data_IF_892593636296
#
_entry.id   IF_892593636296
#
_cell.length_a   1.000
_cell.length_b   1.000
_cell.length_c   1.000
_cell.angle_alpha   90.00
_cell.angle_beta   90.00
_cell.angle_gamma   90.00
#
_symmetry.space_group_name_H-M   'P 1'
#
loop_
_entity.id
_entity.type
_entity.pdbx_description
1 polymer ?
#
# COMPACT_ATOMS: atom_id res chain seq x y z
N UNK A 1 -28.32 -7.08 50.49
CA UNK A 1 -29.30 -7.86 50.21
C UNK A 1 -29.75 -8.31 48.66
N UNK A 2 -29.73 -9.24 48.56
CA UNK A 2 -30.88 -10.24 48.42
C UNK A 2 -30.98 -10.63 46.96
N UNK A 3 -31.18 -11.27 46.21
CA UNK A 3 -30.85 -13.12 45.87
C UNK A 3 -31.34 -13.56 44.66
N UNK A 4 -30.76 -14.73 44.39
CA UNK A 4 -30.94 -15.72 43.37
C UNK A 4 -31.50 -15.67 41.61
N UNK A 5 -31.50 -16.34 41.11
CA UNK A 5 -31.26 -18.32 40.78
C UNK A 5 -30.48 -18.45 39.55
N UNK A 6 -29.48 -19.19 38.95
CA UNK A 6 -30.02 -21.12 38.96
C UNK A 6 -30.95 -21.67 38.47
N UNK A 7 -30.18 -22.28 37.19
CA UNK A 7 -31.01 -23.52 36.24
C UNK A 7 -29.83 -23.68 35.21
N UNK A 8 -29.47 -24.67 35.55
CA UNK A 8 -29.52 -26.38 35.69
C UNK A 8 -30.68 -26.95 34.06
N UNK A 9 -29.92 -27.48 33.02
CA UNK A 9 -30.48 -28.15 32.30
C UNK A 9 -29.63 -28.81 31.35
N UNK A 10 -29.50 -30.11 32.17
CA UNK A 10 -28.76 -31.49 31.26
C UNK A 10 -29.41 -31.89 30.29
N UNK A 11 -28.76 -32.21 29.27
CA UNK A 11 -29.33 -33.55 28.38
C UNK A 11 -27.96 -34.34 27.35
N UNK A 12 -27.35 -35.07 27.67
CA UNK A 12 -26.43 -35.69 27.01
C UNK A 12 -27.25 -36.83 25.71
N UNK A 13 -27.09 -36.67 24.20
CA UNK A 13 -27.16 -38.10 23.44
C UNK A 13 -26.07 -37.99 22.78
N UNK A 14 -25.36 -39.44 23.33
CA UNK A 14 -24.20 -40.08 22.33
C UNK A 14 -25.37 -40.99 21.21
N UNK A 15 -24.13 -40.06 20.30
CA UNK A 15 -24.66 -42.03 19.38
C UNK A 15 -23.55 -41.74 18.79
N UNK A 16 -22.69 -43.11 19.03
CA UNK A 16 -21.49 -43.73 18.39
C UNK A 16 -22.09 -44.62 17.19
N UNK A 17 -21.32 -44.48 16.06
CA UNK A 17 -21.79 -45.47 14.99
C UNK A 17 -20.47 -45.39 14.07
N UNK A 18 -20.13 -46.85 14.12
CA UNK A 18 -18.59 -47.19 13.26
C UNK A 18 -18.54 -47.02 12.38
N UNK A 19 -18.06 -46.95 10.97
CA UNK A 19 -17.43 -47.62 10.09
C UNK A 19 -17.81 -47.43 8.49
N UNK A 20 -17.08 -47.29 7.78
CA UNK A 20 -17.12 -47.25 6.50
C UNK A 20 -15.73 -46.34 5.52
N UNK A 21 -15.14 -46.68 4.83
CA UNK A 21 -14.16 -46.44 3.72
C UNK A 21 -14.75 -46.02 2.56
N UNK A 22 -14.70 -44.54 1.58
CA UNK A 22 -14.74 -44.42 0.44
C UNK A 22 -15.37 -42.93 0.31
N UNK A 23 -15.41 -42.26 -1.05
CA UNK A 23 -13.80 -42.79 -2.20
C UNK A 23 -13.25 -41.32 -1.93
N UNK A 24 -12.07 -41.56 -2.79
CA UNK A 24 -11.26 -40.14 -3.20
C UNK A 24 -12.24 -39.55 -4.28
N UNK A 25 -12.07 -38.24 -4.33
CA UNK A 25 -12.24 -37.18 -5.35
C UNK A 25 -13.35 -36.21 -5.19
N UNK A 26 -13.76 -35.19 -4.46
CA UNK A 26 -13.43 -33.74 -5.21
C UNK A 26 -12.64 -32.61 -4.89
N UNK A 27 -12.30 -32.51 -6.15
CA UNK A 27 -11.24 -31.00 -6.31
C UNK A 27 -11.42 -29.73 -5.67
N UNK A 28 -10.03 -29.75 -4.60
CA UNK A 28 -9.88 -28.25 -4.22
C UNK A 28 -8.79 -28.42 -4.94
N UNK A 29 -8.43 -28.00 -6.17
CA UNK A 29 -7.34 -27.18 -7.09
C UNK A 29 -8.06 -25.60 -6.44
N UNK A 30 -7.62 -25.52 -5.58
CA UNK A 30 -7.22 -24.04 -4.78
C UNK A 30 -5.95 -23.70 -6.26
N UNK A 31 -6.72 -23.32 -7.57
CA UNK A 31 -5.36 -22.82 -8.03
C UNK A 31 -5.23 -21.04 -7.79
N UNK A 32 -4.20 -20.60 -7.79
CA UNK A 32 -4.28 -19.26 -7.68
C UNK A 32 -5.16 -18.30 -7.80
N UNK A 33 -5.82 -17.48 -7.61
CA UNK A 33 -6.31 -15.86 -7.68
C UNK A 33 -5.29 -14.87 -7.22
N UNK A 34 -4.17 -15.70 -7.13
CA UNK A 34 -2.71 -14.45 -6.72
C UNK A 34 -2.03 -14.56 -7.58
N UNK A 35 -2.47 -13.91 -8.95
CA UNK A 35 -2.10 -13.78 -10.13
C UNK A 35 -3.16 -12.36 -10.67
N UNK A 36 -2.59 -11.22 -10.47
CA UNK A 36 -2.89 -10.28 -11.45
C UNK A 36 -4.36 -9.52 -11.72
N UNK A 37 -5.42 -9.66 -10.61
CA UNK A 37 -6.47 -9.12 -11.35
C UNK A 37 -5.69 -7.25 -11.35
N UNK A 38 -5.30 -7.09 -12.40
CA UNK A 38 -4.21 -5.72 -12.73
C UNK A 38 -5.49 -4.83 -12.48
N UNK A 39 -4.71 -3.69 -11.26
CA UNK A 39 -5.68 -2.77 -11.15
C UNK A 39 -6.40 -1.91 -12.32
N UNK A 40 -7.40 -1.72 -12.43
CA UNK A 40 -8.19 -1.02 -13.57
C UNK A 40 -8.17 0.23 -12.82
N UNK A 41 -7.43 1.32 -13.46
CA UNK A 41 -6.98 2.45 -13.28
C UNK A 41 -6.51 3.32 -14.49
N UNK A 42 -6.89 4.13 -14.65
CA UNK A 42 -6.35 5.13 -16.15
C UNK A 42 -5.21 5.61 -15.34
N UNK A 43 -4.32 6.45 -16.08
CA UNK A 43 -3.40 7.05 -15.61
C UNK A 43 -3.84 8.27 -15.10
N UNK A 44 -4.75 9.16 -15.39
CA UNK A 44 -6.08 9.90 -14.33
C UNK A 44 -5.93 10.22 -13.32
N UNK A 45 -6.27 8.76 -13.33
CA UNK A 45 -6.94 8.44 -11.59
C UNK A 45 -6.03 7.71 -11.04
N UNK A 46 -5.20 7.36 -11.56
CA UNK A 46 -3.65 7.22 -10.98
C UNK A 46 -2.60 8.02 -10.27
N UNK A 47 -2.75 9.47 -10.92
CA UNK A 47 -2.55 10.35 -10.54
C UNK A 47 -2.90 11.19 -9.83
N UNK A 48 -4.57 10.82 -9.98
CA UNK A 48 -5.12 11.69 -8.97
C UNK A 48 -5.04 10.88 -7.37
N UNK A 49 -5.08 9.84 -7.70
CA UNK A 49 -4.43 8.72 -6.34
C UNK A 49 -3.15 9.22 -5.72
N UNK A 50 -1.84 9.06 -6.29
CA UNK A 50 -0.90 9.35 -5.84
C UNK A 50 -1.02 10.81 -5.60
N UNK A 51 -2.08 12.09 -5.73
CA UNK A 51 -2.50 13.12 -5.45
C UNK A 51 -2.61 13.25 -3.28
N UNK A 52 -3.87 12.30 -3.72
CA UNK A 52 -4.35 11.60 -2.61
C UNK A 52 -3.80 11.31 -1.33
N UNK A 53 -2.48 10.41 -1.34
CA UNK A 53 -1.58 9.75 -0.85
C UNK A 53 -1.17 11.17 -0.06
N UNK A 54 -0.09 11.77 -1.53
CA UNK A 54 0.38 13.39 -0.54
C UNK A 54 0.15 13.60 -0.07
N UNK A 55 -1.35 14.15 -0.33
CA UNK A 55 -2.30 15.03 0.88
C UNK A 55 -2.30 14.30 2.30
N UNK A 56 -2.95 13.14 2.33
CA UNK A 56 -2.73 12.60 3.60
C UNK A 56 -1.47 12.70 4.36
N UNK A 57 -0.46 12.32 3.57
CA UNK A 57 0.71 12.17 4.15
C UNK A 57 1.13 13.96 5.22
N UNK A 58 0.80 14.99 4.36
CA UNK A 58 1.42 16.17 4.35
C UNK A 58 0.38 16.65 5.47
N UNK A 59 -0.66 15.84 5.39
CA UNK A 59 -2.07 16.33 6.53
C UNK A 59 -1.53 15.61 8.09
N UNK A 60 -0.47 14.53 7.89
CA UNK A 60 -0.31 13.81 9.46
C UNK A 60 0.77 14.68 10.05
N UNK A 61 1.50 15.84 8.99
CA UNK A 61 2.59 16.93 9.49
C UNK A 61 2.44 17.16 10.40
N UNK A 62 3.52 17.58 11.47
CA UNK A 62 2.96 18.92 13.21
C UNK A 62 3.27 19.96 12.30
N UNK A 63 3.76 20.22 11.17
CA UNK A 63 3.67 21.71 10.54
C UNK A 63 3.45 21.41 9.27
N UNK A 64 2.67 22.49 8.52
CA UNK A 64 1.69 22.25 7.23
C UNK A 64 3.02 23.09 6.19
N UNK A 65 3.95 21.93 5.63
CA UNK A 65 4.66 22.65 4.46
C UNK A 65 3.75 23.49 3.28
N UNK A 66 4.43 24.61 2.41
CA UNK A 66 4.47 24.22 1.17
C UNK A 66 4.50 23.73 0.28
N UNK A 67 4.20 23.67 -0.78
CA UNK A 67 4.29 22.28 -2.01
C UNK A 67 4.92 22.78 -3.11
N UNK A 68 5.99 22.74 -3.25
CA UNK A 68 6.65 22.41 -4.73
C UNK A 68 6.74 21.94 -5.23
N UNK A 69 6.06 21.35 -7.22
CA UNK A 69 6.63 20.51 -7.69
C UNK A 69 7.80 20.21 -7.90
N UNK A 70 8.17 18.87 -7.84
CA UNK A 70 9.27 18.44 -7.90
C UNK A 70 9.12 17.48 -9.28
N UNK A 71 8.08 16.62 -9.53
CA UNK A 71 7.74 15.81 -10.48
C UNK A 71 6.22 15.32 -11.12
N UNK A 72 6.35 15.50 -11.78
CA UNK A 72 4.92 14.80 -12.52
C UNK A 72 5.09 14.17 -13.32
N UNK A 73 5.51 12.95 -13.99
CA UNK A 73 5.82 11.94 -14.47
C UNK A 73 4.89 10.62 -14.95
N UNK A 74 5.01 10.02 -15.94
CA UNK A 74 4.54 8.61 -16.20
C UNK A 74 5.44 7.64 -17.26
N UNK A 75 5.71 6.54 -16.82
CA UNK A 75 7.03 5.65 -17.53
C UNK A 75 6.19 4.41 -17.64
N UNK A 76 6.92 3.81 -19.00
CA UNK A 76 6.84 2.36 -19.46
C UNK A 76 7.03 2.08 -18.22
N UNK A 77 6.47 0.56 -17.63
CA UNK A 77 7.20 -0.52 -16.52
C UNK A 77 7.36 -1.34 -17.63
N UNK A 78 8.99 -0.96 -17.38
CA UNK A 78 10.34 -1.72 -18.09
C UNK A 78 10.99 -3.04 -17.20
N UNK A 79 11.28 -2.72 -15.83
CA UNK A 79 11.54 -3.79 -15.00
C UNK A 79 11.34 -4.90 -15.32
N UNK A 80 12.36 -5.84 -15.15
CA UNK A 80 11.83 -7.35 -16.22
C UNK A 80 12.10 -7.90 -14.51
N UNK A 81 11.89 -7.48 -13.19
CA UNK A 81 11.24 -7.95 -12.41
C UNK A 81 10.05 -7.74 -11.79
N UNK A 82 9.35 -6.98 -12.41
CA UNK A 82 7.64 -6.73 -12.81
C UNK A 82 6.68 -8.16 -13.17
N UNK A 83 7.39 -8.82 -13.91
CA UNK A 83 7.17 -10.18 -14.56
C UNK A 83 5.77 -9.56 -15.08
N UNK A 84 5.54 -8.44 -15.33
CA UNK A 84 4.21 -8.16 -16.23
C UNK A 84 4.04 -7.99 -17.73
N UNK A 85 2.51 -7.54 -18.18
CA UNK A 85 2.95 -7.54 -19.85
C UNK A 85 3.46 -6.01 -20.07
N UNK A 86 4.06 -5.53 -21.19
CA UNK A 86 4.70 -4.35 -21.88
C UNK A 86 3.28 -3.13 -21.80
N UNK A 87 3.14 -2.28 -21.79
CA UNK A 87 2.37 -0.72 -22.39
C UNK A 87 1.83 -0.51 -20.87
N UNK A 88 2.01 -0.86 -19.37
CA UNK A 88 1.99 -0.28 -18.47
C UNK A 88 2.59 0.63 -18.45
N UNK A 89 2.21 1.41 -17.00
CA UNK A 89 2.47 2.81 -16.75
C UNK A 89 2.91 2.96 -15.23
N UNK A 90 4.12 3.62 -14.65
CA UNK A 90 3.97 4.24 -13.12
C UNK A 90 3.99 5.69 -13.14
N UNK A 91 2.55 6.01 -12.82
CA UNK A 91 2.67 7.59 -12.45
C UNK A 91 3.23 7.65 -11.32
N UNK A 92 3.86 8.84 -11.55
CA UNK A 92 4.15 9.78 -10.46
C UNK A 92 3.94 11.07 -10.10
N UNK A 93 4.08 11.32 -8.70
CA UNK A 93 4.19 12.47 -8.25
C UNK A 93 4.96 12.93 -7.40
N UNK A 94 5.52 13.76 -7.27
CA UNK A 94 6.78 14.24 -5.93
C UNK A 94 6.49 15.73 -5.96
N UNK A 95 6.42 16.13 -4.47
CA UNK A 95 6.80 17.55 -4.16
C UNK A 95 8.42 17.87 -3.22
N UNK A 96 9.06 19.29 -3.58
CA UNK A 96 9.72 19.71 -1.94
C UNK A 96 8.58 20.26 -0.73
N UNK A 97 9.09 19.76 0.24
CA UNK A 97 8.21 20.36 1.55
C UNK A 97 8.96 21.64 1.85
N UNK A 98 8.51 22.90 1.03
CA UNK A 98 8.79 23.98 1.89
C UNK A 98 8.34 24.56 3.10
N UNK A 99 9.18 25.25 3.63
CA UNK A 99 9.13 25.98 4.88
C UNK A 99 9.04 25.13 6.16
N UNK A 100 9.76 24.33 5.82
CA UNK A 100 9.77 23.52 7.01
C UNK A 100 11.28 23.63 7.51
N UNK A 101 11.42 23.51 8.98
CA UNK A 101 12.74 23.79 9.89
C UNK A 101 13.77 22.29 10.05
N UNK A 102 14.61 22.51 8.71
CA UNK A 102 15.62 21.36 8.32
C UNK A 102 16.08 20.57 9.47
N UNK A 103 16.50 21.55 10.74
CA UNK A 103 16.82 20.64 11.98
C UNK A 103 15.73 19.81 12.51
N UNK A 104 14.69 19.87 12.12
CA UNK A 104 13.46 19.31 12.64
C UNK A 104 13.22 18.15 11.42
N UNK A 105 13.89 17.73 10.61
CA UNK A 105 13.54 16.66 9.69
C UNK A 105 13.40 15.44 10.35
N UNK A 106 14.20 15.07 11.10
CA UNK A 106 13.69 13.69 12.07
C UNK A 106 12.21 13.73 12.92
N UNK A 107 12.02 14.60 13.30
CA UNK A 107 10.70 14.84 13.36
C UNK A 107 9.20 14.86 12.78
N UNK A 108 9.89 15.16 11.33
CA UNK A 108 8.68 15.39 10.26
C UNK A 108 8.72 13.94 9.67
N UNK A 109 10.00 12.97 9.59
CA UNK A 109 10.27 12.15 8.45
C UNK A 109 9.52 10.89 10.18
N UNK A 110 9.37 11.23 10.91
CA UNK A 110 9.12 10.18 12.28
C UNK A 110 7.13 10.48 11.97
N UNK A 111 6.89 11.35 11.94
CA UNK A 111 5.61 11.77 11.65
C UNK A 111 4.80 11.09 10.70
N UNK A 112 5.69 11.20 9.83
CA UNK A 112 5.11 10.18 8.19
C UNK A 112 5.39 8.82 8.67
N UNK A 113 6.45 8.63 9.33
CA UNK A 113 6.46 6.91 9.39
C UNK A 113 5.41 6.17 9.91
N UNK A 114 5.30 7.20 11.41
CA UNK A 114 4.07 6.93 12.38
C UNK A 114 2.33 6.92 11.75
N UNK A 115 2.19 7.68 10.48
CA UNK A 115 1.32 7.94 9.64
C UNK A 115 0.98 6.55 8.79
N UNK A 116 2.27 5.95 8.30
CA UNK A 116 1.75 4.83 7.45
C UNK A 116 1.67 3.83 8.37
N UNK A 117 2.36 3.52 9.32
CA UNK A 117 2.52 2.34 10.60
C UNK A 117 0.86 2.55 10.74
N UNK A 118 0.00 3.54 10.70
CA UNK A 118 -1.62 3.33 11.36
C UNK A 118 -2.56 3.41 10.02
N UNK A 119 -2.12 3.22 8.73
CA UNK A 119 -2.91 3.25 7.52
C UNK A 119 -2.32 2.26 6.68
N UNK A 120 -1.96 0.83 6.88
CA UNK A 120 -1.81 0.13 6.47
C UNK A 120 -0.91 0.06 5.45
N UNK A 121 -0.09 0.64 5.28
CA UNK A 121 1.57 0.70 4.94
C UNK A 121 2.27 -0.16 5.50
N UNK A 122 3.25 -0.94 4.25
CA UNK A 122 4.34 -1.66 4.75
C UNK A 122 5.85 -0.45 4.40
N UNK A 123 6.88 -1.01 5.36
CA UNK A 123 7.68 -0.47 5.02
C UNK A 123 8.59 -1.36 4.22
N UNK A 124 9.25 -0.82 2.87
CA UNK A 124 9.89 -1.41 1.64
C UNK A 124 11.67 -0.66 2.47
N UNK A 125 11.90 0.43 2.92
CA UNK A 125 13.10 0.85 3.25
C UNK A 125 13.02 1.78 4.27
N UNK A 126 13.78 1.61 5.26
CA UNK A 126 14.12 2.36 6.55
C UNK A 126 15.83 2.92 6.89
N UNK A 127 16.03 4.26 6.18
CA UNK A 127 17.49 4.78 6.47
C UNK A 127 17.07 6.08 7.05
N UNK A 128 16.04 5.91 8.08
CA UNK A 128 16.42 7.35 8.61
C UNK A 128 17.23 7.53 9.74
N UNK A 129 17.69 6.77 10.23
CA UNK A 129 18.99 7.08 10.95
C UNK A 129 20.46 7.48 10.03
N UNK A 130 20.11 8.07 9.13
CA UNK A 130 21.47 8.24 7.90
C UNK A 130 21.43 9.76 7.49
N UNK A 131 22.35 10.20 7.09
CA UNK A 131 22.41 11.68 6.87
C UNK A 131 21.09 12.29 5.81
N UNK A 132 21.36 11.37 4.56
CA UNK A 132 20.81 11.08 3.41
C UNK A 132 19.04 10.99 4.34
N UNK A 133 18.17 10.89 4.63
CA UNK A 133 17.18 10.55 5.56
C UNK A 133 16.26 10.14 4.42
N UNK A 134 15.80 8.86 4.41
CA UNK A 134 14.69 8.02 3.34
C UNK A 134 14.44 6.78 4.04
N UNK A 135 13.09 7.12 3.40
CA UNK A 135 12.18 6.01 4.30
C UNK A 135 11.01 6.07 2.51
N UNK A 136 10.34 4.04 2.52
CA UNK A 136 9.57 4.25 1.41
C UNK A 136 8.86 3.30 2.36
N UNK A 137 7.61 3.18 1.61
CA UNK A 137 6.70 2.48 1.94
C UNK A 137 5.83 2.03 0.67
N UNK A 138 4.83 0.93 0.64
CA UNK A 138 4.03 0.78 -0.17
C UNK A 138 2.28 0.75 0.60
N UNK A 139 1.28 1.56 0.28
CA UNK A 139 -0.04 0.90 0.94
C UNK A 139 -0.46 -0.51 0.82
N UNK A 140 -0.92 -1.22 1.19
CA UNK A 140 -1.39 -2.79 1.00
C UNK A 140 -2.72 -3.22 0.05
N UNK A 141 -3.51 -2.44 0.63
CA UNK A 141 -4.53 -2.45 -0.38
C UNK A 141 -4.63 -1.61 -1.77
N UNK A 142 -3.63 -0.84 -1.50
CA UNK A 142 -3.36 0.12 -2.76
C UNK A 142 -2.49 -0.12 -3.67
N UNK A 143 -1.25 -0.72 -3.40
CA UNK A 143 0.04 -1.08 -4.21
C UNK A 143 0.49 0.74 -4.37
N UNK A 144 0.34 1.48 -4.13
CA UNK A 144 1.15 2.93 -4.31
C UNK A 144 2.37 2.52 -3.02
N UNK A 145 3.08 3.14 -4.11
CA UNK A 145 4.33 3.43 -3.05
C UNK A 145 4.43 4.75 -2.62
N UNK A 146 4.75 5.18 -1.57
CA UNK A 146 5.26 6.67 -0.92
C UNK A 146 7.03 6.62 -0.71
N UNK A 147 7.26 7.49 -0.83
CA UNK A 147 8.95 7.76 0.16
C UNK A 147 8.79 9.77 0.46
N UNK A 148 9.82 9.29 1.15
CA UNK A 148 10.26 11.00 1.78
C UNK A 148 11.85 10.83 1.98
N UNK A 149 12.11 11.20 1.12
CA UNK A 149 13.96 11.54 1.41
C UNK A 149 14.18 13.14 1.41
N UNK A 150 15.40 12.83 2.14
CA UNK A 150 16.30 14.03 2.72
C UNK A 150 17.12 14.56 1.21
N UNK A 151 18.18 16.05 1.01
CA UNK A 151 18.46 16.21 0.12
C UNK A 151 19.65 16.40 0.93
N UNK A 152 21.24 16.93 -0.22
CA UNK A 152 21.99 17.14 1.11
C UNK A 152 22.28 18.46 1.16
N UNK A 153 21.65 19.03 1.12
CA UNK A 153 21.00 20.99 1.05
C UNK A 153 20.15 20.64 2.48
N UNK A 154 19.38 19.24 2.39
CA UNK A 154 19.06 19.32 3.86
C UNK A 154 17.18 19.67 3.92
N UNK A 155 16.70 19.83 2.86
CA UNK A 155 15.60 20.26 2.20
C UNK A 155 14.46 18.34 2.30
N UNK A 156 13.45 18.83 2.43
CA UNK A 156 12.63 17.27 2.09
C UNK A 156 11.67 17.04 1.25
N UNK A 157 12.00 16.19 0.26
CA UNK A 157 10.86 15.44 -0.65
C UNK A 157 9.98 14.80 -0.21
N UNK A 158 8.88 14.51 -0.71
CA UNK A 158 7.83 13.44 -0.78
C UNK A 158 7.00 13.42 -1.89
N UNK A 159 7.22 12.12 -2.47
CA UNK A 159 6.59 11.45 -3.40
C UNK A 159 5.74 10.09 -3.65
N UNK A 160 4.69 9.95 -4.20
CA UNK A 160 3.95 8.89 -4.01
C UNK A 160 4.31 8.23 -5.80
N UNK A 161 4.18 7.13 -6.10
CA UNK A 161 3.73 6.02 -6.85
C UNK A 161 2.74 5.22 -7.25
N UNK A 162 2.07 4.93 -8.58
CA UNK A 162 1.53 4.05 -8.19
C UNK A 162 1.84 2.75 -8.78
N UNK A 163 1.07 1.70 -8.91
CA UNK A 163 1.44 -0.15 -9.32
C UNK A 163 1.52 0.70 -11.11
N UNK A 164 2.05 -0.69 -11.42
CA UNK A 164 2.05 -0.52 -13.19
C UNK A 164 0.58 -0.41 -13.34
N UNK A 165 -0.35 0.26 -14.34
CA UNK A 165 -1.69 0.75 -14.53
C UNK A 165 -1.73 0.41 -16.24
N UNK A 166 -2.86 -0.06 -16.71
CA UNK A 166 -2.79 0.26 -18.36
C UNK A 166 -3.77 1.70 -18.31
N UNK A 167 -2.80 2.66 -19.57
CA UNK A 167 -3.25 3.68 -19.47
C UNK A 167 -4.80 3.96 -19.80
N UNK A 168 -5.39 3.28 -20.31
CA UNK A 168 -7.26 3.88 -20.52
C UNK A 168 -7.92 2.87 -19.33
N UNK A 169 -7.06 2.29 -18.47
CA UNK A 169 -7.68 1.63 -17.34
C UNK A 169 -7.80 0.11 -17.49
N UNK A 170 -7.98 -0.59 -18.67
CA UNK A 170 -8.19 -1.94 -19.18
C UNK A 170 -6.88 -2.70 -19.80
N UNK A 171 -6.81 -3.60 -19.54
CA UNK A 171 -5.63 -4.18 -20.24
C UNK A 171 -6.64 -4.31 -22.27
N UNK A 172 -5.29 -4.13 -23.09
CA UNK A 172 -5.79 -4.63 -24.33
C UNK A 172 -6.38 -6.20 -24.40
N UNK A 173 -6.55 -6.55 -25.90
CA UNK A 173 -7.23 -7.47 -25.94
C UNK A 173 -6.66 -8.63 -25.90
N UNK A 174 -4.97 -8.52 -26.54
CA UNK A 174 -3.86 -8.93 -26.61
C UNK A 174 -2.79 -9.32 -25.71
N UNK A 175 -3.21 -8.33 -24.33
CA UNK A 175 -2.41 -8.76 -23.17
C UNK A 175 -2.64 -9.93 -22.26
N UNK A 176 -3.34 -10.68 -22.96
CA UNK A 176 -3.71 -12.04 -22.14
C UNK A 176 -3.25 -13.18 -22.54
N UNK A 177 -2.79 -13.27 -23.65
CA UNK A 177 -1.96 -14.47 -24.37
C UNK A 177 -0.48 -14.58 -23.55
#
# INVERSE_FOLDING_TARGET
MIRRAAGLGLVCLLLAACGGPGPAERSSTTTAESGSSMRTMTEDEAAQRAEEHIRRAVAALPEKPALTPLRADSAECLDPSDNGPRGRYEVGRSYWLDDLPGERNAEFVDALVEHWSAHDYRVLTDKRETKNRFVSVEHRGDAFRMSVKQSVEGDLSLGASSPCVWPDGTPPEDANE
#
